data_IF_283358733638
#
_entry.id   IF_283358733638
#
_cell.length_a   1.000
_cell.length_b   1.000
_cell.length_c   1.000
_cell.angle_alpha   90.00
_cell.angle_beta   90.00
_cell.angle_gamma   90.00
#
_symmetry.space_group_name_H-M   'P 1'
#
loop_
_entity.id
_entity.type
_entity.pdbx_description
1 polymer ?
2 non-polymer ?
3 non-polymer ?
4 non-polymer ?
5 water ?
#
# COMPACT_ATOMS: atom_id res chain seq x y z
N UNK A 13 -37.96 -10.64 -7.00
CA UNK A 13 -37.80 -9.95 -5.69
C UNK A 13 -36.91 -8.70 -5.81
N UNK A 14 -36.10 -8.64 -6.87
CA UNK A 14 -35.22 -7.51 -7.15
C UNK A 14 -36.07 -6.29 -7.47
N UNK A 15 -35.62 -5.11 -7.03
CA UNK A 15 -36.30 -3.84 -7.25
C UNK A 15 -35.45 -2.92 -8.13
N UNK A 16 -36.11 -2.18 -9.02
CA UNK A 16 -35.44 -1.21 -9.89
C UNK A 16 -35.83 0.20 -9.44
N UNK A 17 -34.83 1.08 -9.28
CA UNK A 17 -35.04 2.50 -9.01
C UNK A 17 -34.14 3.25 -9.96
N UNK A 18 -34.74 3.96 -10.94
CA UNK A 18 -33.97 4.59 -11.99
C UNK A 18 -33.15 3.54 -12.76
N UNK A 19 -31.82 3.77 -12.73
CA UNK A 19 -30.88 2.91 -13.44
C UNK A 19 -30.33 1.82 -12.52
N UNK A 20 -30.78 1.75 -11.25
CA UNK A 20 -30.17 0.90 -10.23
C UNK A 20 -31.06 -0.30 -9.99
N UNK A 21 -30.44 -1.41 -9.60
CA UNK A 21 -31.19 -2.57 -9.14
C UNK A 21 -30.76 -2.91 -7.72
N UNK A 22 -31.72 -3.34 -6.88
CA UNK A 22 -31.43 -3.62 -5.49
C UNK A 22 -31.94 -5.02 -5.19
N UNK A 23 -31.21 -5.77 -4.37
CA UNK A 23 -31.61 -7.11 -4.00
C UNK A 23 -31.34 -7.28 -2.52
N UNK A 24 -32.35 -7.75 -1.77
CA UNK A 24 -32.16 -7.95 -0.35
C UNK A 24 -31.46 -9.27 -0.16
N UNK A 25 -30.36 -9.25 0.61
CA UNK A 25 -29.56 -10.43 0.89
C UNK A 25 -29.83 -10.98 2.30
N UNK A 26 -30.22 -10.11 3.24
CA UNK A 26 -30.45 -10.50 4.62
C UNK A 26 -31.39 -9.44 5.19
N UNK A 27 -31.98 -9.61 6.40
CA UNK A 27 -32.88 -8.59 6.93
C UNK A 27 -32.37 -7.17 6.87
N UNK A 28 -31.06 -7.01 7.12
CA UNK A 28 -30.54 -5.66 7.16
C UNK A 28 -29.50 -5.39 6.07
N UNK A 29 -29.49 -6.18 5.00
CA UNK A 29 -28.45 -6.01 3.99
C UNK A 29 -29.03 -6.13 2.59
N UNK A 30 -28.62 -5.20 1.73
CA UNK A 30 -29.02 -5.19 0.34
C UNK A 30 -27.77 -5.05 -0.53
N UNK A 31 -27.84 -5.58 -1.75
CA UNK A 31 -26.86 -5.35 -2.79
C UNK A 31 -27.40 -4.27 -3.70
N UNK A 32 -26.55 -3.28 -4.04
CA UNK A 32 -26.92 -2.32 -5.07
C UNK A 32 -26.14 -2.62 -6.34
N UNK A 33 -26.80 -2.54 -7.52
CA UNK A 33 -26.13 -2.84 -8.77
C UNK A 33 -26.38 -1.72 -9.77
N UNK A 34 -25.29 -1.22 -10.35
CA UNK A 34 -25.30 -0.17 -11.36
C UNK A 34 -24.57 -0.63 -12.62
N UNK A 35 -24.85 0.02 -13.74
CA UNK A 35 -24.42 -0.48 -15.02
C UNK A 35 -23.73 0.63 -15.79
N UNK A 36 -22.66 0.30 -16.51
CA UNK A 36 -22.05 1.27 -17.41
C UNK A 36 -21.72 0.57 -18.74
N UNK A 37 -22.05 1.24 -19.85
CA UNK A 37 -21.84 0.65 -21.17
C UNK A 37 -20.44 1.07 -21.60
N UNK A 38 -19.56 0.07 -21.68
CA UNK A 38 -18.15 0.30 -21.94
C UNK A 38 -17.83 -0.09 -23.39
N UNK A 39 -16.95 0.65 -24.08
CA UNK A 39 -16.34 0.13 -25.31
C UNK A 39 -15.79 -1.28 -25.10
N UNK A 40 -16.16 -2.17 -26.03
CA UNK A 40 -15.66 -3.53 -26.03
C UNK A 40 -16.55 -4.51 -25.26
N UNK A 41 -16.93 -4.12 -24.03
CA UNK A 41 -17.60 -5.04 -23.13
C UNK A 41 -19.11 -4.87 -23.20
N UNK A 42 -19.58 -3.74 -23.72
CA UNK A 42 -20.99 -3.38 -23.56
C UNK A 42 -21.33 -3.09 -22.09
N UNK A 43 -22.56 -3.44 -21.66
CA UNK A 43 -23.05 -3.13 -20.32
C UNK A 43 -22.33 -3.97 -19.28
N UNK A 44 -21.86 -3.35 -18.18
CA UNK A 44 -21.12 -4.07 -17.15
C UNK A 44 -21.75 -3.69 -15.81
N UNK A 45 -22.23 -4.69 -15.07
CA UNK A 45 -22.77 -4.55 -13.72
C UNK A 45 -21.64 -4.31 -12.72
N UNK A 46 -21.86 -3.45 -11.73
CA UNK A 46 -20.99 -3.35 -10.55
C UNK A 46 -21.86 -3.34 -9.31
N UNK A 47 -21.47 -4.14 -8.32
CA UNK A 47 -22.24 -4.30 -7.09
C UNK A 47 -21.55 -3.68 -5.90
N UNK A 48 -22.37 -3.08 -5.03
CA UNK A 48 -21.96 -2.74 -3.67
C UNK A 48 -23.02 -3.13 -2.65
N UNK A 49 -22.89 -2.63 -1.42
CA UNK A 49 -23.81 -3.04 -0.35
C UNK A 49 -24.43 -1.85 0.35
N UNK A 50 -25.58 -2.14 0.95
CA UNK A 50 -26.27 -1.21 1.84
C UNK A 50 -26.60 -1.99 3.11
N UNK A 51 -26.31 -1.38 4.28
CA UNK A 51 -26.50 -2.06 5.56
C UNK A 51 -27.32 -1.18 6.50
N UNK A 52 -28.41 -1.75 7.04
CA UNK A 52 -29.16 -1.09 8.09
C UNK A 52 -28.57 -1.48 9.45
N UNK A 53 -28.05 -0.48 10.16
CA UNK A 53 -27.46 -0.68 11.47
C UNK A 53 -28.30 0.07 12.51
N UNK A 54 -29.33 -0.62 13.03
CA UNK A 54 -30.26 0.03 13.97
C UNK A 54 -30.97 1.21 13.31
N UNK A 55 -30.68 2.44 13.76
CA UNK A 55 -31.32 3.64 13.27
C UNK A 55 -30.56 4.35 12.13
N UNK A 56 -29.54 3.71 11.54
CA UNK A 56 -28.78 4.39 10.50
C UNK A 56 -28.45 3.40 9.39
N UNK A 57 -27.98 3.93 8.25
CA UNK A 57 -27.60 3.08 7.13
C UNK A 57 -26.14 3.32 6.81
N UNK A 58 -25.45 2.25 6.38
CA UNK A 58 -24.05 2.31 6.00
C UNK A 58 -23.95 1.83 4.55
N UNK A 59 -23.10 2.47 3.74
CA UNK A 59 -22.99 2.07 2.34
C UNK A 59 -21.56 1.59 2.03
N UNK A 60 -21.48 0.50 1.22
CA UNK A 60 -20.17 0.05 0.73
C UNK A 60 -20.15 0.25 -0.78
N UNK A 61 -19.23 1.09 -1.25
CA UNK A 61 -18.97 1.45 -2.66
C UNK A 61 -20.02 2.40 -3.22
N UNK A 62 -19.55 3.29 -4.11
CA UNK A 62 -20.49 4.07 -4.91
C UNK A 62 -20.94 3.24 -6.11
N UNK A 63 -21.82 3.85 -6.93
CA UNK A 63 -22.06 3.33 -8.28
C UNK A 63 -21.03 3.92 -9.24
N UNK A 64 -21.17 3.61 -10.55
CA UNK A 64 -20.20 4.09 -11.53
C UNK A 64 -20.17 5.61 -11.57
N UNK A 65 -21.37 6.21 -11.39
CA UNK A 65 -21.46 7.65 -11.60
C UNK A 65 -22.14 8.37 -10.43
N UNK A 66 -21.96 9.69 -10.38
CA UNK A 66 -22.63 10.47 -9.36
C UNK A 66 -24.15 10.36 -9.48
N UNK A 67 -24.68 10.48 -10.71
CA UNK A 67 -26.13 10.34 -10.86
C UNK A 67 -26.64 9.00 -10.35
N UNK A 68 -25.93 7.90 -10.68
CA UNK A 68 -26.37 6.61 -10.20
C UNK A 68 -26.25 6.51 -8.67
N UNK A 69 -25.22 7.17 -8.10
CA UNK A 69 -25.03 7.16 -6.66
C UNK A 69 -26.14 7.89 -5.94
N UNK A 70 -26.58 9.00 -6.56
CA UNK A 70 -27.71 9.72 -5.96
C UNK A 70 -28.98 8.87 -6.01
N UNK A 71 -29.11 7.99 -7.00
CA UNK A 71 -30.25 7.10 -7.10
C UNK A 71 -30.22 6.06 -5.98
N UNK A 72 -29.01 5.55 -5.63
CA UNK A 72 -28.91 4.69 -4.44
C UNK A 72 -29.46 5.44 -3.24
N UNK A 73 -29.03 6.71 -3.05
CA UNK A 73 -29.38 7.39 -1.79
C UNK A 73 -30.90 7.62 -1.73
N UNK A 74 -31.49 7.89 -2.91
CA UNK A 74 -32.93 8.13 -2.98
C UNK A 74 -33.77 6.86 -2.77
N UNK A 75 -33.26 5.73 -3.28
CA UNK A 75 -33.86 4.45 -3.01
C UNK A 75 -33.81 4.18 -1.51
N UNK A 76 -32.66 4.43 -0.84
CA UNK A 76 -32.57 4.23 0.60
C UNK A 76 -33.60 5.12 1.31
N UNK A 77 -33.74 6.37 0.90
CA UNK A 77 -34.66 7.27 1.59
C UNK A 77 -36.09 6.71 1.44
N UNK A 78 -36.39 6.22 0.25
CA UNK A 78 -37.75 5.76 -0.04
C UNK A 78 -38.08 4.45 0.67
N UNK A 79 -37.16 3.48 0.65
CA UNK A 79 -37.44 2.12 1.07
C UNK A 79 -37.03 1.84 2.53
N UNK A 80 -36.04 2.58 3.03
CA UNK A 80 -35.54 2.32 4.38
C UNK A 80 -35.82 3.51 5.28
N UNK A 81 -35.66 4.72 4.76
CA UNK A 81 -36.02 5.93 5.49
C UNK A 81 -35.25 6.08 6.80
N UNK A 82 -33.92 5.89 6.74
CA UNK A 82 -33.01 6.11 7.85
C UNK A 82 -31.81 6.88 7.31
N UNK A 83 -31.17 7.76 8.12
CA UNK A 83 -30.03 8.54 7.64
C UNK A 83 -28.86 7.61 7.28
N UNK A 84 -28.18 7.97 6.19
CA UNK A 84 -26.96 7.27 5.79
C UNK A 84 -25.81 7.92 6.57
N UNK A 85 -25.25 7.16 7.51
CA UNK A 85 -24.21 7.67 8.39
C UNK A 85 -22.84 7.77 7.70
N UNK A 86 -22.46 6.79 6.88
CA UNK A 86 -21.12 6.78 6.32
C UNK A 86 -21.12 5.80 5.14
N UNK A 87 -20.08 5.95 4.31
CA UNK A 87 -19.80 5.02 3.22
C UNK A 87 -18.33 4.64 3.26
N UNK A 88 -18.02 3.37 2.94
CA UNK A 88 -16.68 2.84 2.77
C UNK A 88 -16.55 2.50 1.29
N UNK A 89 -15.50 2.95 0.60
CA UNK A 89 -15.33 2.66 -0.83
C UNK A 89 -14.02 1.87 -0.97
N UNK A 90 -14.03 0.91 -1.88
CA UNK A 90 -13.14 -0.24 -1.72
C UNK A 90 -11.88 -0.24 -2.61
N UNK A 91 -11.79 0.62 -3.63
CA UNK A 91 -10.52 1.00 -4.23
C UNK A 91 -10.73 2.15 -5.21
N UNK A 92 -9.64 2.78 -5.63
CA UNK A 92 -9.76 4.00 -6.42
C UNK A 92 -9.84 3.68 -7.90
N UNK A 93 -11.02 3.15 -8.29
CA UNK A 93 -11.41 2.98 -9.69
C UNK A 93 -12.88 3.40 -9.83
N UNK A 94 -13.31 3.71 -11.03
CA UNK A 94 -14.64 4.27 -11.28
C UNK A 94 -15.84 3.50 -10.76
N UNK A 95 -15.78 2.19 -10.87
CA UNK A 95 -16.89 1.38 -10.42
C UNK A 95 -17.16 1.53 -8.93
N UNK A 96 -16.10 1.86 -8.16
CA UNK A 96 -16.23 1.88 -6.71
C UNK A 96 -16.24 3.30 -6.11
N UNK A 97 -15.65 4.26 -6.82
CA UNK A 97 -15.45 5.63 -6.34
C UNK A 97 -15.98 6.67 -7.33
N UNK A 98 -16.56 6.22 -8.44
CA UNK A 98 -17.14 7.16 -9.43
C UNK A 98 -18.15 8.16 -8.87
N UNK A 99 -18.82 7.79 -7.76
CA UNK A 99 -19.90 8.59 -7.23
C UNK A 99 -19.57 9.37 -5.95
N UNK A 100 -18.28 9.61 -5.71
CA UNK A 100 -17.94 10.30 -4.46
C UNK A 100 -18.59 11.68 -4.30
N UNK A 101 -18.64 12.46 -5.38
CA UNK A 101 -19.18 13.81 -5.26
C UNK A 101 -20.65 13.73 -4.82
N UNK A 102 -21.40 12.73 -5.29
CA UNK A 102 -22.78 12.55 -4.87
C UNK A 102 -22.89 12.22 -3.38
N UNK A 103 -21.98 11.37 -2.85
CA UNK A 103 -22.01 11.13 -1.41
C UNK A 103 -21.71 12.42 -0.64
N UNK A 104 -20.73 13.18 -1.10
CA UNK A 104 -20.35 14.40 -0.37
C UNK A 104 -21.47 15.43 -0.45
N UNK A 105 -22.12 15.53 -1.63
CA UNK A 105 -23.21 16.51 -1.75
C UNK A 105 -24.34 16.15 -0.78
N UNK A 106 -24.55 14.84 -0.53
CA UNK A 106 -25.60 14.38 0.38
C UNK A 106 -25.21 14.44 1.85
N UNK A 107 -23.97 14.86 2.13
CA UNK A 107 -23.53 14.96 3.51
C UNK A 107 -23.23 13.62 4.17
N UNK A 108 -22.82 12.62 3.38
CA UNK A 108 -22.40 11.32 3.91
C UNK A 108 -20.88 11.29 4.14
N UNK A 109 -20.44 10.99 5.37
CA UNK A 109 -19.01 10.87 5.65
C UNK A 109 -18.42 9.68 4.88
N UNK A 110 -17.31 9.95 4.21
CA UNK A 110 -16.71 8.89 3.37
C UNK A 110 -15.33 8.45 3.89
N UNK A 111 -15.06 7.16 3.71
CA UNK A 111 -13.86 6.47 4.20
C UNK A 111 -13.31 5.58 3.09
N UNK A 112 -12.00 5.63 2.90
CA UNK A 112 -11.33 4.77 1.94
C UNK A 112 -9.95 4.45 2.51
N UNK A 113 -9.30 3.36 2.08
CA UNK A 113 -7.87 3.16 2.33
C UNK A 113 -7.08 4.46 2.07
N UNK A 114 -6.20 4.84 3.01
CA UNK A 114 -5.27 5.94 2.77
C UNK A 114 -4.69 5.91 1.36
N UNK A 115 -4.27 4.70 0.98
CA UNK A 115 -3.65 4.53 -0.35
C UNK A 115 -4.63 4.84 -1.47
N UNK A 116 -5.93 4.46 -1.33
CA UNK A 116 -6.93 4.82 -2.30
C UNK A 116 -7.00 6.34 -2.42
N UNK A 117 -6.99 7.03 -1.27
CA UNK A 117 -7.11 8.48 -1.31
C UNK A 117 -5.86 9.13 -1.97
N UNK A 118 -4.68 8.55 -1.73
CA UNK A 118 -3.47 9.04 -2.36
C UNK A 118 -3.48 8.80 -3.88
N UNK A 119 -4.01 7.66 -4.31
CA UNK A 119 -4.07 7.30 -5.74
C UNK A 119 -5.19 8.01 -6.47
N UNK A 120 -6.23 8.43 -5.72
CA UNK A 120 -7.48 8.88 -6.34
C UNK A 120 -7.24 9.90 -7.46
N UNK A 121 -6.48 11.00 -7.25
CA UNK A 121 -6.27 11.97 -8.32
C UNK A 121 -5.69 11.34 -9.59
N UNK A 122 -4.67 10.48 -9.43
CA UNK A 122 -4.09 9.85 -10.61
C UNK A 122 -5.08 8.98 -11.36
N UNK A 123 -6.04 8.40 -10.62
CA UNK A 123 -7.01 7.47 -11.14
C UNK A 123 -8.26 8.22 -11.57
N UNK A 124 -8.24 9.55 -11.50
CA UNK A 124 -9.39 10.37 -11.86
C UNK A 124 -10.56 10.27 -10.89
N UNK A 125 -10.31 9.85 -9.63
CA UNK A 125 -11.36 9.74 -8.62
C UNK A 125 -11.25 10.91 -7.65
N UNK A 126 -12.36 11.23 -6.97
CA UNK A 126 -12.34 12.16 -5.85
C UNK A 126 -12.04 11.40 -4.57
N UNK A 127 -11.07 11.87 -3.77
CA UNK A 127 -10.71 11.22 -2.52
C UNK A 127 -11.88 11.24 -1.54
N UNK A 128 -11.88 10.21 -0.67
CA UNK A 128 -12.75 10.25 0.49
C UNK A 128 -12.30 11.33 1.47
N UNK A 129 -13.17 11.58 2.45
CA UNK A 129 -12.87 12.60 3.46
C UNK A 129 -11.90 12.05 4.50
N UNK A 130 -11.93 10.73 4.69
CA UNK A 130 -11.20 10.11 5.77
C UNK A 130 -10.45 8.90 5.24
N UNK A 131 -9.29 8.68 5.84
CA UNK A 131 -8.41 7.59 5.45
C UNK A 131 -8.43 6.50 6.52
N UNK A 132 -8.61 5.26 6.02
CA UNK A 132 -8.43 4.06 6.81
C UNK A 132 -6.98 3.59 6.67
N UNK A 133 -6.38 3.17 7.79
CA UNK A 133 -5.06 2.54 7.77
C UNK A 133 -5.15 1.14 8.36
N UNK A 134 -4.12 0.33 8.08
CA UNK A 134 -4.21 -1.12 8.34
C UNK A 134 -2.95 -1.61 9.03
N UNK A 135 -3.15 -2.55 9.95
CA UNK A 135 -2.04 -3.31 10.54
C UNK A 135 -1.39 -4.24 9.53
N UNK A 136 -0.26 -4.81 9.95
CA UNK A 136 0.49 -5.75 9.12
C UNK A 136 -0.34 -7.00 8.84
N UNK A 137 -1.28 -7.33 9.73
CA UNK A 137 -2.10 -8.51 9.53
C UNK A 137 -3.33 -8.18 8.68
N UNK A 138 -3.46 -6.93 8.20
CA UNK A 138 -4.56 -6.56 7.32
C UNK A 138 -5.75 -5.88 7.98
N UNK A 139 -5.90 -5.98 9.30
CA UNK A 139 -7.09 -5.41 9.94
C UNK A 139 -7.00 -3.89 10.04
N UNK A 140 -8.13 -3.21 9.85
CA UNK A 140 -8.14 -1.74 9.94
C UNK A 140 -7.69 -1.34 11.35
N UNK A 141 -6.90 -0.27 11.44
CA UNK A 141 -6.61 0.31 12.76
C UNK A 141 -7.89 0.98 13.27
N UNK A 142 -8.47 0.50 14.39
CA UNK A 142 -9.86 0.88 14.72
C UNK A 142 -10.09 2.37 14.93
N UNK A 143 -9.07 3.11 15.38
CA UNK A 143 -9.29 4.53 15.58
C UNK A 143 -9.57 5.23 14.26
N UNK A 144 -9.19 4.59 13.13
CA UNK A 144 -9.42 5.22 11.83
C UNK A 144 -10.82 4.91 11.30
N UNK A 145 -11.52 3.99 11.93
CA UNK A 145 -12.85 3.56 11.49
C UNK A 145 -13.83 3.75 12.64
N UNK A 146 -14.04 4.99 13.11
CA UNK A 146 -14.85 5.25 14.30
C UNK A 146 -16.31 4.95 14.00
N UNK A 147 -16.93 4.23 14.94
CA UNK A 147 -18.37 3.99 14.93
C UNK A 147 -18.83 3.32 13.64
N UNK A 148 -18.13 2.25 13.26
CA UNK A 148 -18.42 1.53 12.04
C UNK A 148 -19.44 0.42 12.30
N UNK A 149 -19.92 0.30 13.54
CA UNK A 149 -20.97 -0.66 13.82
C UNK A 149 -20.56 -2.06 13.36
N UNK A 150 -21.35 -2.76 12.51
CA UNK A 150 -21.02 -4.14 12.14
C UNK A 150 -19.99 -4.23 11.02
N UNK A 151 -19.55 -3.09 10.46
CA UNK A 151 -18.62 -3.21 9.34
C UNK A 151 -17.22 -3.47 9.87
N UNK A 152 -16.63 -4.56 9.41
CA UNK A 152 -15.28 -4.95 9.73
C UNK A 152 -14.40 -4.87 8.49
N UNK A 153 -13.47 -3.90 8.47
CA UNK A 153 -12.73 -3.60 7.25
C UNK A 153 -11.36 -4.28 7.30
N UNK A 154 -11.03 -4.97 6.18
CA UNK A 154 -9.83 -5.78 6.06
C UNK A 154 -9.11 -5.46 4.76
N UNK A 155 -7.80 -5.17 4.88
CA UNK A 155 -6.94 -5.01 3.70
C UNK A 155 -6.21 -6.33 3.48
N UNK A 156 -6.53 -7.07 2.39
CA UNK A 156 -5.98 -8.42 2.23
C UNK A 156 -4.62 -8.46 1.56
N UNK A 157 -4.11 -7.29 1.14
CA UNK A 157 -2.88 -7.17 0.38
C UNK A 157 -3.20 -6.87 -1.09
N UNK A 158 -2.16 -6.58 -1.91
CA UNK A 158 -2.35 -6.19 -3.31
C UNK A 158 -2.93 -7.34 -4.14
N UNK A 159 -3.86 -6.99 -5.03
CA UNK A 159 -4.39 -8.04 -5.89
C UNK A 159 -4.95 -7.36 -7.14
N UNK A 160 -6.28 -7.14 -7.16
CA UNK A 160 -6.83 -6.44 -8.30
C UNK A 160 -6.16 -5.05 -8.47
N UNK A 161 -5.98 -4.33 -7.34
CA UNK A 161 -5.12 -3.15 -7.30
C UNK A 161 -4.29 -3.25 -6.01
N UNK A 162 -3.34 -2.32 -5.84
CA UNK A 162 -2.60 -2.35 -4.58
C UNK A 162 -3.43 -1.85 -3.41
N UNK A 163 -4.51 -1.11 -3.68
CA UNK A 163 -5.24 -0.48 -2.57
C UNK A 163 -6.55 -1.18 -2.23
N UNK A 164 -6.89 -2.29 -2.92
CA UNK A 164 -8.18 -2.94 -2.70
C UNK A 164 -8.40 -3.35 -1.25
N UNK A 165 -9.58 -3.01 -0.73
CA UNK A 165 -10.00 -3.44 0.61
C UNK A 165 -11.30 -4.25 0.57
N UNK A 166 -11.59 -4.91 1.70
CA UNK A 166 -12.74 -5.79 1.78
C UNK A 166 -13.48 -5.54 3.09
N UNK A 167 -14.76 -5.95 3.15
CA UNK A 167 -15.56 -5.65 4.34
C UNK A 167 -16.40 -6.86 4.71
N UNK A 168 -16.45 -7.15 6.02
CA UNK A 168 -17.36 -8.18 6.54
C UNK A 168 -18.45 -7.49 7.34
N UNK A 169 -19.65 -8.11 7.38
CA UNK A 169 -20.76 -7.51 8.12
C UNK A 169 -21.05 -8.37 9.35
N UNK A 170 -20.64 -7.90 10.52
CA UNK A 170 -20.72 -8.66 11.74
C UNK A 170 -22.20 -8.96 11.99
N UNK A 171 -22.50 -10.16 12.48
CA UNK A 171 -23.89 -10.43 12.80
C UNK A 171 -24.63 -11.04 11.61
N UNK A 172 -23.90 -11.29 10.52
CA UNK A 172 -24.47 -11.81 9.30
C UNK A 172 -23.49 -12.83 8.73
N UNK A 173 -23.94 -13.52 7.70
CA UNK A 173 -23.12 -14.51 7.00
C UNK A 173 -22.37 -13.88 5.82
N UNK A 174 -22.33 -12.53 5.75
CA UNK A 174 -21.92 -11.86 4.52
C UNK A 174 -20.52 -11.24 4.64
N UNK A 175 -19.70 -11.41 3.57
CA UNK A 175 -18.46 -10.65 3.46
C UNK A 175 -18.35 -10.17 2.02
N UNK A 176 -17.74 -8.98 1.84
CA UNK A 176 -17.70 -8.37 0.51
C UNK A 176 -16.25 -8.32 0.06
N UNK A 177 -15.97 -8.94 -1.12
CA UNK A 177 -14.63 -8.95 -1.69
C UNK A 177 -14.37 -7.82 -2.70
N UNK A 178 -15.40 -7.01 -3.05
CA UNK A 178 -15.24 -6.02 -4.11
C UNK A 178 -14.68 -6.67 -5.36
N UNK A 179 -13.76 -5.95 -6.03
CA UNK A 179 -13.28 -6.40 -7.32
C UNK A 179 -12.10 -7.36 -7.19
N UNK A 180 -11.66 -7.67 -5.97
CA UNK A 180 -10.64 -8.69 -5.82
C UNK A 180 -11.17 -10.08 -6.17
N UNK A 181 -12.43 -10.37 -5.76
CA UNK A 181 -12.96 -11.74 -5.80
C UNK A 181 -13.85 -11.83 -7.04
N UNK A 182 -13.66 -12.94 -7.75
CA UNK A 182 -14.50 -13.32 -8.87
C UNK A 182 -15.27 -14.58 -8.51
N UNK A 183 -16.34 -14.82 -9.26
CA UNK A 183 -17.24 -15.91 -8.90
C UNK A 183 -16.52 -17.22 -9.22
N UNK A 184 -17.13 -18.26 -8.69
CA UNK A 184 -16.54 -19.58 -8.66
C UNK A 184 -16.60 -20.32 -9.99
N UNK A 185 -17.24 -19.74 -11.00
CA UNK A 185 -17.18 -20.29 -12.34
C UNK A 185 -16.39 -19.41 -13.29
N UNK A 186 -15.82 -18.31 -12.77
CA UNK A 186 -15.16 -17.35 -13.64
C UNK A 186 -14.01 -17.97 -14.44
N UNK A 187 -13.85 -17.45 -15.68
CA UNK A 187 -12.83 -18.00 -16.54
C UNK A 187 -11.53 -17.21 -16.40
N UNK A 188 -11.59 -16.04 -15.78
CA UNK A 188 -10.38 -15.24 -15.66
C UNK A 188 -10.57 -14.28 -14.50
N UNK A 189 -9.50 -13.54 -14.19
CA UNK A 189 -9.56 -12.54 -13.13
C UNK A 189 -9.90 -11.15 -13.69
N UNK A 190 -10.28 -11.09 -14.97
CA UNK A 190 -10.90 -9.90 -15.54
C UNK A 190 -9.89 -8.75 -15.68
N UNK A 191 -10.25 -7.58 -15.15
CA UNK A 191 -9.43 -6.38 -15.30
C UNK A 191 -8.16 -6.47 -14.46
N UNK A 192 -7.01 -6.75 -15.12
CA UNK A 192 -5.77 -6.87 -14.40
C UNK A 192 -4.82 -5.74 -14.79
N UNK A 193 -5.34 -4.68 -15.43
CA UNK A 193 -4.52 -3.54 -15.84
C UNK A 193 -3.65 -2.94 -14.73
N UNK A 194 -4.17 -2.91 -13.49
CA UNK A 194 -3.50 -2.28 -12.37
C UNK A 194 -3.13 -3.34 -11.31
N UNK A 195 -3.15 -4.64 -11.67
CA UNK A 195 -3.06 -5.73 -10.70
C UNK A 195 -1.64 -6.05 -10.27
N UNK A 196 -1.55 -6.69 -9.11
CA UNK A 196 -0.34 -7.28 -8.59
C UNK A 196 -0.50 -8.79 -8.79
N UNK A 197 0.05 -9.27 -9.91
CA UNK A 197 -0.08 -10.68 -10.26
C UNK A 197 0.71 -11.56 -9.31
N UNK A 198 1.80 -11.06 -8.71
CA UNK A 198 2.58 -11.91 -7.82
C UNK A 198 1.84 -12.21 -6.51
N UNK A 199 1.19 -11.18 -5.92
CA UNK A 199 0.63 -11.33 -4.60
C UNK A 199 -0.89 -11.59 -4.59
N UNK A 200 -1.52 -11.62 -5.77
CA UNK A 200 -2.99 -11.73 -5.88
C UNK A 200 -3.52 -12.97 -5.12
N UNK A 201 -2.90 -14.14 -5.33
CA UNK A 201 -3.45 -15.35 -4.76
C UNK A 201 -3.42 -15.32 -3.24
N UNK A 202 -2.30 -14.84 -2.66
CA UNK A 202 -2.24 -14.76 -1.21
C UNK A 202 -3.26 -13.75 -0.68
N UNK A 203 -3.44 -12.64 -1.42
CA UNK A 203 -4.44 -11.67 -0.96
C UNK A 203 -5.86 -12.23 -1.00
N UNK A 204 -6.21 -12.98 -2.05
CA UNK A 204 -7.52 -13.65 -2.05
C UNK A 204 -7.65 -14.60 -0.88
N UNK A 205 -6.58 -15.35 -0.59
CA UNK A 205 -6.57 -16.32 0.54
C UNK A 205 -6.71 -15.57 1.88
N UNK A 206 -6.09 -14.39 1.99
CA UNK A 206 -6.14 -13.61 3.21
C UNK A 206 -7.55 -13.12 3.50
N UNK A 207 -8.26 -12.66 2.48
CA UNK A 207 -9.66 -12.29 2.64
C UNK A 207 -10.47 -13.47 3.20
N UNK A 208 -10.30 -14.67 2.66
CA UNK A 208 -10.95 -15.88 3.14
C UNK A 208 -10.68 -16.12 4.64
N UNK A 209 -9.41 -16.00 5.05
CA UNK A 209 -9.02 -16.26 6.42
C UNK A 209 -9.50 -15.18 7.37
N UNK A 210 -9.66 -13.94 6.86
CA UNK A 210 -10.15 -12.84 7.70
C UNK A 210 -11.61 -13.04 8.11
N UNK A 211 -12.39 -13.68 7.24
CA UNK A 211 -13.83 -13.81 7.44
C UNK A 211 -14.16 -15.28 7.31
N UNK A 212 -13.67 -16.11 8.27
CA UNK A 212 -13.67 -17.56 8.05
C UNK A 212 -15.06 -18.17 8.16
N UNK A 213 -16.02 -17.44 8.74
CA UNK A 213 -17.37 -17.99 8.86
C UNK A 213 -18.37 -17.36 7.88
N UNK A 214 -17.97 -16.37 7.07
CA UNK A 214 -18.87 -15.83 6.06
C UNK A 214 -19.20 -16.92 5.04
N UNK A 215 -20.48 -17.11 4.72
CA UNK A 215 -20.86 -18.12 3.77
C UNK A 215 -21.45 -17.48 2.51
N UNK A 216 -21.81 -16.18 2.58
CA UNK A 216 -22.30 -15.49 1.41
C UNK A 216 -21.21 -14.49 1.04
N UNK A 217 -20.58 -14.71 -0.10
CA UNK A 217 -19.51 -13.83 -0.54
C UNK A 217 -20.05 -12.96 -1.67
N UNK A 218 -20.10 -11.66 -1.42
CA UNK A 218 -20.58 -10.67 -2.36
C UNK A 218 -19.37 -10.04 -3.04
N UNK A 219 -19.50 -9.77 -4.34
CA UNK A 219 -18.37 -9.25 -5.12
C UNK A 219 -18.88 -8.27 -6.18
N UNK A 220 -17.94 -7.54 -6.80
CA UNK A 220 -18.35 -6.44 -7.67
C UNK A 220 -19.06 -6.88 -8.92
N UNK A 221 -18.61 -7.97 -9.56
CA UNK A 221 -19.07 -8.17 -10.94
C UNK A 221 -19.77 -9.50 -11.18
N UNK A 222 -20.22 -10.18 -10.12
CA UNK A 222 -21.07 -11.36 -10.27
C UNK A 222 -22.06 -11.37 -9.13
N UNK A 223 -23.12 -12.16 -9.26
CA UNK A 223 -24.07 -12.36 -8.19
C UNK A 223 -23.41 -13.02 -6.97
N UNK A 224 -23.98 -12.87 -5.76
CA UNK A 224 -23.38 -13.46 -4.57
C UNK A 224 -23.15 -14.96 -4.76
N UNK A 225 -22.00 -15.40 -4.21
CA UNK A 225 -21.58 -16.80 -4.29
C UNK A 225 -21.30 -17.29 -2.89
N UNK A 226 -20.94 -18.57 -2.83
CA UNK A 226 -20.45 -19.18 -1.61
C UNK A 226 -18.95 -18.89 -1.45
N UNK A 227 -18.35 -19.49 -0.40
CA UNK A 227 -16.92 -19.36 -0.19
C UNK A 227 -16.12 -19.95 -1.35
N UNK A 228 -16.77 -20.74 -2.20
CA UNK A 228 -16.10 -21.25 -3.39
C UNK A 228 -15.51 -20.11 -4.22
N UNK A 229 -16.14 -18.92 -4.22
CA UNK A 229 -15.57 -17.82 -5.00
C UNK A 229 -14.13 -17.51 -4.54
N UNK A 230 -13.89 -17.58 -3.24
CA UNK A 230 -12.58 -17.22 -2.69
C UNK A 230 -11.53 -18.19 -3.21
N UNK A 231 -11.82 -19.48 -3.02
CA UNK A 231 -10.83 -20.51 -3.34
C UNK A 231 -10.63 -20.62 -4.85
N UNK A 232 -11.70 -20.39 -5.65
CA UNK A 232 -11.58 -20.35 -7.10
C UNK A 232 -10.74 -19.17 -7.60
N UNK A 233 -11.00 -17.98 -7.06
CA UNK A 233 -10.18 -16.81 -7.36
C UNK A 233 -8.70 -17.10 -7.05
N UNK A 234 -8.43 -17.66 -5.85
CA UNK A 234 -7.03 -17.89 -5.48
C UNK A 234 -6.39 -18.91 -6.43
N UNK A 235 -7.16 -19.91 -6.87
CA UNK A 235 -6.61 -20.93 -7.77
C UNK A 235 -6.28 -20.31 -9.12
N UNK A 236 -7.13 -19.40 -9.59
CA UNK A 236 -6.83 -18.69 -10.83
C UNK A 236 -5.59 -17.82 -10.67
N UNK A 237 -5.52 -17.06 -9.56
CA UNK A 237 -4.38 -16.22 -9.28
C UNK A 237 -3.08 -17.01 -9.15
N UNK A 238 -3.14 -18.25 -8.64
CA UNK A 238 -1.93 -19.03 -8.53
C UNK A 238 -1.21 -19.16 -9.87
N UNK A 239 -1.97 -19.11 -10.97
CA UNK A 239 -1.38 -19.34 -12.29
C UNK A 239 -0.73 -18.08 -12.87
N UNK A 240 -0.91 -16.92 -12.20
CA UNK A 240 -0.24 -15.73 -12.68
C UNK A 240 1.20 -15.60 -12.16
N UNK A 241 1.60 -16.40 -11.16
CA UNK A 241 2.94 -16.19 -10.60
C UNK A 241 4.02 -16.79 -11.52
N UNK B 11 37.85 5.11 -3.21
CA UNK B 11 36.92 6.29 -3.16
C UNK B 11 37.19 7.04 -1.85
N UNK B 12 38.02 8.09 -1.92
CA UNK B 12 38.44 8.89 -0.79
C UNK B 12 37.25 9.24 0.11
N UNK B 13 37.44 9.12 1.43
CA UNK B 13 36.38 9.34 2.40
C UNK B 13 35.64 8.06 2.77
N UNK B 14 35.84 7.01 1.98
CA UNK B 14 35.24 5.70 2.23
C UNK B 14 36.10 4.97 3.29
N UNK B 15 35.44 4.32 4.25
CA UNK B 15 36.11 3.45 5.21
C UNK B 15 35.65 2.01 4.97
N UNK B 16 36.61 1.10 4.82
CA UNK B 16 36.29 -0.32 4.67
C UNK B 16 36.31 -0.94 6.06
N UNK B 17 35.26 -1.73 6.35
CA UNK B 17 35.16 -2.44 7.62
C UNK B 17 34.55 -3.79 7.31
N UNK B 18 35.39 -4.83 7.44
CA UNK B 18 35.07 -6.11 6.83
C UNK B 18 34.77 -5.93 5.33
N UNK B 19 33.64 -6.47 4.93
CA UNK B 19 33.28 -6.40 3.54
C UNK B 19 32.28 -5.26 3.34
N UNK B 20 32.16 -4.34 4.30
CA UNK B 20 31.25 -3.23 4.02
C UNK B 20 32.03 -1.93 3.83
N UNK B 21 31.32 -0.90 3.32
CA UNK B 21 31.92 0.43 3.15
C UNK B 21 31.04 1.47 3.84
N UNK B 22 31.70 2.40 4.57
CA UNK B 22 30.95 3.46 5.23
C UNK B 22 31.52 4.79 4.77
N UNK B 23 30.63 5.76 4.56
CA UNK B 23 31.03 7.07 4.08
C UNK B 23 30.27 8.12 4.89
N UNK B 24 30.98 9.04 5.52
CA UNK B 24 30.33 10.13 6.25
C UNK B 24 29.81 11.16 5.25
N UNK B 25 28.52 11.48 5.38
CA UNK B 25 27.88 12.47 4.50
C UNK B 25 27.69 13.82 5.19
N UNK B 26 27.59 13.83 6.52
CA UNK B 26 27.38 15.06 7.30
C UNK B 26 27.84 14.73 8.71
N UNK B 27 27.97 15.71 9.62
CA UNK B 27 28.42 15.44 10.97
C UNK B 27 27.77 14.25 11.66
N UNK B 28 26.46 14.10 11.43
CA UNK B 28 25.72 13.04 12.12
C UNK B 28 25.15 12.00 11.15
N UNK B 29 25.62 11.95 9.90
CA UNK B 29 25.02 11.02 8.93
C UNK B 29 26.13 10.28 8.20
N UNK B 30 25.95 8.95 8.06
CA UNK B 30 26.85 8.11 7.26
C UNK B 30 26.03 7.22 6.34
N UNK B 31 26.60 6.86 5.19
CA UNK B 31 25.99 5.90 4.27
C UNK B 31 26.71 4.58 4.50
N UNK B 32 25.92 3.50 4.66
CA UNK B 32 26.44 2.13 4.73
C UNK B 32 26.25 1.49 3.36
N UNK B 33 27.25 0.68 2.97
CA UNK B 33 27.20 0.00 1.67
C UNK B 33 27.64 -1.46 1.83
N UNK B 34 26.79 -2.38 1.34
CA UNK B 34 27.02 -3.82 1.35
C UNK B 34 26.89 -4.37 -0.07
N UNK B 35 27.47 -5.57 -0.30
CA UNK B 35 27.56 -6.03 -1.69
C UNK B 35 27.03 -7.45 -1.78
N UNK B 36 26.34 -7.75 -2.89
CA UNK B 36 25.99 -9.14 -3.11
C UNK B 36 26.39 -9.49 -4.53
N UNK B 37 26.98 -10.68 -4.70
CA UNK B 37 27.45 -11.10 -6.02
C UNK B 37 26.27 -11.57 -6.84
N UNK B 38 26.07 -10.97 -8.02
CA UNK B 38 24.96 -11.38 -8.85
C UNK B 38 25.47 -12.26 -9.99
N UNK B 39 25.06 -13.55 -10.03
CA UNK B 39 25.51 -14.52 -11.03
C UNK B 39 25.69 -13.89 -12.40
N UNK B 40 26.89 -14.07 -12.96
CA UNK B 40 27.18 -13.65 -14.32
C UNK B 40 27.35 -12.13 -14.47
N UNK B 41 27.42 -11.39 -13.35
CA UNK B 41 27.75 -9.96 -13.40
C UNK B 41 28.86 -9.58 -12.43
N UNK B 42 28.72 -9.99 -11.16
CA UNK B 42 29.67 -9.60 -10.13
C UNK B 42 28.97 -8.74 -9.08
N UNK B 43 29.72 -7.85 -8.46
CA UNK B 43 29.27 -7.25 -7.20
C UNK B 43 28.21 -6.16 -7.43
N UNK B 44 27.14 -6.20 -6.62
CA UNK B 44 26.09 -5.19 -6.67
C UNK B 44 26.04 -4.53 -5.30
N UNK B 45 26.24 -3.22 -5.30
CA UNK B 45 26.16 -2.42 -4.07
C UNK B 45 24.72 -2.08 -3.68
N UNK B 46 24.48 -2.01 -2.36
CA UNK B 46 23.24 -1.46 -1.82
C UNK B 46 23.58 -0.55 -0.63
N UNK B 47 22.95 0.64 -0.63
CA UNK B 47 23.25 1.68 0.35
C UNK B 47 22.07 1.90 1.27
N UNK B 48 22.41 2.16 2.55
CA UNK B 48 21.47 2.67 3.52
C UNK B 48 22.11 3.79 4.31
N UNK B 49 21.48 4.15 5.44
CA UNK B 49 21.96 5.30 6.19
C UNK B 49 22.06 4.97 7.68
N UNK B 50 22.97 5.72 8.33
CA UNK B 50 23.16 5.71 9.77
C UNK B 50 23.12 7.15 10.25
N UNK B 51 22.30 7.42 11.29
CA UNK B 51 22.10 8.78 11.78
C UNK B 51 22.38 8.79 13.27
N UNK B 52 23.22 9.73 13.69
CA UNK B 52 23.39 9.96 15.13
C UNK B 52 22.43 11.08 15.53
N UNK B 53 21.67 10.86 16.62
CA UNK B 53 20.71 11.83 17.12
C UNK B 53 20.81 11.85 18.63
N UNK B 54 21.38 12.94 19.17
CA UNK B 54 21.73 12.96 20.57
C UNK B 54 22.52 11.74 21.01
N UNK B 55 22.00 11.04 22.03
CA UNK B 55 22.68 9.88 22.57
C UNK B 55 22.30 8.56 21.90
N UNK B 56 21.75 8.62 20.68
CA UNK B 56 21.33 7.34 20.06
C UNK B 56 21.60 7.33 18.55
N UNK B 57 21.61 6.13 17.97
CA UNK B 57 21.83 5.94 16.55
C UNK B 57 20.55 5.35 15.95
N UNK B 58 20.20 5.85 14.77
CA UNK B 58 19.05 5.33 14.01
C UNK B 58 19.56 4.79 12.68
N UNK B 59 19.05 3.63 12.24
CA UNK B 59 19.50 3.04 10.99
C UNK B 59 18.39 3.05 9.97
N UNK B 60 18.75 3.33 8.69
CA UNK B 60 17.81 3.19 7.58
C UNK B 60 18.35 2.08 6.67
N UNK B 61 17.56 1.00 6.58
CA UNK B 61 17.78 -0.21 5.78
C UNK B 61 18.82 -1.14 6.40
N UNK B 62 18.55 -2.44 6.20
CA UNK B 62 19.57 -3.42 6.52
C UNK B 62 20.55 -3.51 5.35
N UNK B 63 21.56 -4.35 5.53
CA UNK B 63 22.40 -4.81 4.41
C UNK B 63 21.72 -5.99 3.75
N UNK B 64 22.39 -6.54 2.73
CA UNK B 64 21.75 -7.68 2.06
C UNK B 64 21.53 -8.87 2.98
N UNK B 65 22.46 -9.12 3.92
CA UNK B 65 22.42 -10.33 4.74
C UNK B 65 22.46 -9.99 6.22
N UNK B 66 22.15 -11.00 7.05
CA UNK B 66 22.27 -10.85 8.49
C UNK B 66 23.74 -10.65 8.88
N UNK B 67 24.66 -11.41 8.29
CA UNK B 67 26.06 -11.29 8.68
C UNK B 67 26.56 -9.88 8.38
N UNK B 68 26.18 -9.32 7.22
CA UNK B 68 26.59 -7.96 6.88
C UNK B 68 25.94 -6.95 7.84
N UNK B 69 24.67 -7.19 8.21
CA UNK B 69 23.96 -6.26 9.08
C UNK B 69 24.57 -6.24 10.47
N UNK B 70 25.01 -7.43 10.95
CA UNK B 70 25.74 -7.50 12.21
C UNK B 70 26.96 -6.58 12.12
N UNK B 71 27.63 -6.55 10.94
CA UNK B 71 28.83 -5.72 10.81
C UNK B 71 28.50 -4.25 10.86
N UNK B 72 27.30 -3.89 10.38
CA UNK B 72 26.90 -2.48 10.52
C UNK B 72 26.84 -2.13 12.00
N UNK B 73 26.23 -3.00 12.82
CA UNK B 73 26.14 -2.71 14.26
C UNK B 73 27.53 -2.67 14.88
N UNK B 74 28.46 -3.54 14.43
CA UNK B 74 29.81 -3.52 14.99
C UNK B 74 30.51 -2.21 14.62
N UNK B 75 30.34 -1.73 13.37
CA UNK B 75 30.95 -0.48 12.97
C UNK B 75 30.40 0.65 13.84
N UNK B 76 29.09 0.67 14.01
CA UNK B 76 28.49 1.72 14.85
C UNK B 76 29.12 1.72 16.24
N UNK B 77 29.24 0.53 16.86
CA UNK B 77 29.85 0.45 18.18
C UNK B 77 31.24 1.09 18.16
N UNK B 78 32.03 0.81 17.14
CA UNK B 78 33.42 1.29 17.10
C UNK B 78 33.46 2.79 16.84
N UNK B 79 32.74 3.26 15.79
CA UNK B 79 32.95 4.62 15.28
C UNK B 79 32.07 5.62 16.01
N UNK B 80 30.95 5.19 16.58
CA UNK B 80 30.02 6.12 17.20
C UNK B 80 29.83 5.79 18.67
N UNK B 81 29.76 4.50 19.05
CA UNK B 81 29.66 4.09 20.45
C UNK B 81 28.45 4.75 21.11
N UNK B 82 27.30 4.67 20.45
CA UNK B 82 26.01 5.01 21.06
C UNK B 82 25.02 3.90 20.71
N UNK B 83 24.04 3.62 21.56
CA UNK B 83 23.16 2.48 21.28
C UNK B 83 22.29 2.78 20.07
N UNK B 84 21.94 1.72 19.35
CA UNK B 84 21.05 1.83 18.19
C UNK B 84 19.62 1.75 18.70
N UNK B 85 18.86 2.84 18.58
CA UNK B 85 17.51 2.93 19.16
C UNK B 85 16.48 2.26 18.27
N UNK B 86 16.67 2.35 16.95
CA UNK B 86 15.67 1.80 16.03
C UNK B 86 16.26 1.70 14.64
N UNK B 87 15.54 0.95 13.79
CA UNK B 87 15.82 0.90 12.36
C UNK B 87 14.52 0.96 11.60
N UNK B 88 14.54 1.67 10.46
CA UNK B 88 13.45 1.78 9.49
C UNK B 88 13.94 1.12 8.20
N UNK B 89 13.14 0.24 7.59
CA UNK B 89 13.55 -0.45 6.37
C UNK B 89 12.55 -0.05 5.27
N UNK B 90 13.05 0.18 4.05
CA UNK B 90 12.27 0.97 3.11
C UNK B 90 11.46 0.19 2.06
N UNK B 91 11.61 -1.14 1.94
CA UNK B 91 10.61 -2.00 1.33
C UNK B 91 11.02 -3.45 1.55
N UNK B 92 10.10 -4.37 1.25
CA UNK B 92 10.29 -5.78 1.53
C UNK B 92 10.99 -6.50 0.38
N UNK B 93 12.28 -6.21 0.20
CA UNK B 93 13.18 -6.96 -0.66
C UNK B 93 14.50 -7.19 0.06
N UNK B 94 15.29 -8.12 -0.44
CA UNK B 94 16.54 -8.51 0.20
C UNK B 94 17.54 -7.39 0.50
N UNK B 95 17.71 -6.48 -0.44
CA UNK B 95 18.70 -5.43 -0.22
C UNK B 95 18.36 -4.52 0.96
N UNK B 96 17.08 -4.37 1.29
CA UNK B 96 16.63 -3.42 2.29
C UNK B 96 16.26 -4.14 3.59
N UNK B 97 15.87 -5.43 3.51
CA UNK B 97 15.29 -6.12 4.67
C UNK B 97 15.97 -7.48 4.92
N UNK B 98 16.96 -7.83 4.10
CA UNK B 98 17.61 -9.13 4.19
C UNK B 98 18.28 -9.41 5.55
N UNK B 99 18.60 -8.37 6.30
CA UNK B 99 19.32 -8.48 7.55
C UNK B 99 18.50 -8.21 8.81
N UNK B 100 17.17 -8.38 8.74
CA UNK B 100 16.35 -8.09 9.91
C UNK B 100 16.76 -8.91 11.13
N UNK B 101 17.02 -10.22 10.94
CA UNK B 101 17.37 -11.04 12.11
C UNK B 101 18.55 -10.48 12.90
N UNK B 102 19.54 -9.84 12.23
CA UNK B 102 20.66 -9.32 13.02
C UNK B 102 20.21 -8.17 13.90
N UNK B 103 19.23 -7.40 13.40
CA UNK B 103 18.73 -6.32 14.24
C UNK B 103 17.91 -6.87 15.43
N UNK B 104 17.07 -7.85 15.15
CA UNK B 104 16.21 -8.40 16.21
C UNK B 104 17.08 -9.18 17.21
N UNK B 105 18.18 -9.79 16.76
CA UNK B 105 19.05 -10.54 17.68
C UNK B 105 19.64 -9.55 18.70
N UNK B 106 19.85 -8.29 18.27
CA UNK B 106 20.50 -7.24 19.05
C UNK B 106 19.46 -6.45 19.83
N UNK B 107 18.17 -6.85 19.74
CA UNK B 107 17.11 -6.20 20.49
C UNK B 107 16.79 -4.80 19.98
N UNK B 108 17.05 -4.55 18.69
CA UNK B 108 16.71 -3.24 18.13
C UNK B 108 15.28 -3.23 17.59
N UNK B 109 14.51 -2.22 18.00
CA UNK B 109 13.14 -2.06 17.50
C UNK B 109 13.18 -1.71 16.00
N UNK B 110 12.41 -2.45 15.22
CA UNK B 110 12.39 -2.24 13.78
C UNK B 110 11.01 -1.82 13.27
N UNK B 111 11.03 -1.02 12.19
CA UNK B 111 9.85 -0.34 11.66
C UNK B 111 9.85 -0.48 10.15
N UNK B 112 8.66 -0.72 9.59
CA UNK B 112 8.53 -0.72 8.14
C UNK B 112 7.11 -0.32 7.83
N UNK B 113 6.87 0.08 6.58
CA UNK B 113 5.50 0.26 6.08
C UNK B 113 4.68 -1.00 6.46
N UNK B 114 3.44 -0.81 6.94
CA UNK B 114 2.59 -1.96 7.24
C UNK B 114 2.51 -2.93 6.06
N UNK B 115 2.40 -2.37 4.84
CA UNK B 115 2.35 -3.25 3.67
C UNK B 115 3.66 -4.03 3.49
N UNK B 116 4.82 -3.42 3.79
CA UNK B 116 6.08 -4.16 3.73
C UNK B 116 6.01 -5.37 4.67
N UNK B 117 5.49 -5.14 5.89
CA UNK B 117 5.41 -6.23 6.85
C UNK B 117 4.42 -7.30 6.38
N UNK B 118 3.33 -6.86 5.76
CA UNK B 118 2.32 -7.80 5.24
C UNK B 118 2.92 -8.64 4.11
N UNK B 119 3.75 -8.03 3.24
CA UNK B 119 4.38 -8.70 2.10
C UNK B 119 5.56 -9.54 2.50
N UNK B 120 6.19 -9.21 3.64
CA UNK B 120 7.45 -9.83 4.04
C UNK B 120 7.47 -11.37 3.89
N UNK B 121 6.48 -12.11 4.43
CA UNK B 121 6.53 -13.57 4.28
C UNK B 121 6.59 -14.02 2.81
N UNK B 122 5.77 -13.39 1.94
CA UNK B 122 5.72 -13.71 0.51
C UNK B 122 6.99 -13.33 -0.23
N UNK B 123 7.76 -12.41 0.35
CA UNK B 123 9.02 -11.96 -0.21
C UNK B 123 10.23 -12.67 0.44
N UNK B 124 9.99 -13.59 1.38
CA UNK B 124 11.06 -14.31 2.05
C UNK B 124 11.88 -13.46 3.03
N UNK B 125 11.23 -12.41 3.51
CA UNK B 125 11.85 -11.50 4.47
C UNK B 125 11.23 -11.69 5.85
N UNK B 126 11.98 -11.39 6.91
CA UNK B 126 11.48 -11.30 8.27
C UNK B 126 10.79 -9.96 8.47
N UNK B 127 9.54 -9.99 8.94
CA UNK B 127 8.82 -8.73 9.13
C UNK B 127 9.51 -7.92 10.24
N UNK B 128 9.38 -6.61 10.09
CA UNK B 128 9.73 -5.73 11.18
C UNK B 128 8.79 -5.91 12.37
N UNK B 129 9.18 -5.39 13.53
CA UNK B 129 8.32 -5.56 14.70
C UNK B 129 7.10 -4.65 14.60
N UNK B 130 7.32 -3.48 14.04
CA UNK B 130 6.30 -2.44 14.11
C UNK B 130 6.01 -1.91 12.71
N UNK B 131 4.78 -1.42 12.54
CA UNK B 131 4.27 -1.02 11.23
C UNK B 131 4.00 0.47 11.23
N UNK B 132 4.48 1.12 10.17
CA UNK B 132 4.16 2.51 9.90
C UNK B 132 2.90 2.61 9.04
N UNK B 133 2.08 3.62 9.30
CA UNK B 133 0.95 3.91 8.42
C UNK B 133 1.08 5.37 7.98
N UNK B 134 0.34 5.71 6.91
CA UNK B 134 0.55 6.95 6.17
C UNK B 134 -0.76 7.68 5.96
N UNK B 135 -0.70 9.02 6.02
CA UNK B 135 -1.80 9.85 5.59
C UNK B 135 -1.99 9.81 4.07
N UNK B 136 -3.15 10.35 3.60
CA UNK B 136 -3.47 10.33 2.19
C UNK B 136 -2.47 11.16 1.40
N UNK B 137 -1.78 12.09 2.05
CA UNK B 137 -0.79 12.89 1.35
C UNK B 137 0.62 12.30 1.43
N UNK B 138 0.73 11.12 2.03
CA UNK B 138 1.99 10.40 2.01
C UNK B 138 2.81 10.50 3.28
N UNK B 139 2.60 11.54 4.08
CA UNK B 139 3.38 11.64 5.29
C UNK B 139 3.03 10.54 6.31
N UNK B 140 4.05 10.02 6.97
CA UNK B 140 3.80 9.03 8.02
C UNK B 140 2.84 9.60 9.06
N UNK B 141 2.00 8.69 9.57
CA UNK B 141 1.20 9.04 10.74
C UNK B 141 2.12 9.07 11.96
N UNK B 142 2.30 10.23 12.62
CA UNK B 142 3.32 10.33 13.64
C UNK B 142 3.21 9.33 14.81
N UNK B 143 1.97 8.93 15.15
CA UNK B 143 1.80 7.98 16.24
C UNK B 143 2.51 6.65 15.95
N UNK B 144 2.72 6.38 14.65
CA UNK B 144 3.32 5.11 14.26
C UNK B 144 4.83 5.23 14.07
N UNK B 145 5.39 6.41 14.29
CA UNK B 145 6.84 6.60 14.14
C UNK B 145 7.41 7.07 15.47
N UNK B 146 7.28 6.26 16.56
CA UNK B 146 7.75 6.74 17.86
C UNK B 146 9.24 7.07 17.93
N UNK B 147 9.54 8.27 18.40
CA UNK B 147 10.92 8.67 18.70
C UNK B 147 11.80 8.53 17.44
N UNK B 148 11.23 8.91 16.29
CA UNK B 148 12.01 8.88 15.05
C UNK B 148 13.02 10.02 14.99
N UNK B 149 12.92 11.03 15.88
CA UNK B 149 13.95 12.07 15.84
C UNK B 149 13.94 12.74 14.47
N UNK B 150 15.13 12.85 13.85
CA UNK B 150 15.21 13.57 12.58
C UNK B 150 14.70 12.74 11.40
N UNK B 151 14.40 11.46 11.59
CA UNK B 151 13.94 10.72 10.41
C UNK B 151 12.51 11.16 10.09
N UNK B 152 12.29 11.64 8.86
CA UNK B 152 10.97 12.09 8.44
C UNK B 152 10.51 11.18 7.32
N UNK B 153 9.56 10.28 7.65
CA UNK B 153 9.25 9.20 6.71
C UNK B 153 8.07 9.61 5.81
N UNK B 154 8.22 9.35 4.49
CA UNK B 154 7.27 9.73 3.46
C UNK B 154 7.03 8.52 2.54
N UNK B 155 5.74 8.18 2.35
CA UNK B 155 5.37 7.15 1.40
C UNK B 155 4.94 7.87 0.11
N UNK B 156 5.72 7.75 -0.99
CA UNK B 156 5.47 8.60 -2.14
C UNK B 156 4.47 8.05 -3.13
N UNK B 157 3.98 6.83 -2.85
CA UNK B 157 3.11 6.13 -3.79
C UNK B 157 3.88 4.98 -4.43
N UNK B 158 3.17 4.05 -5.11
CA UNK B 158 3.83 2.87 -5.69
C UNK B 158 4.79 3.25 -6.81
N UNK B 159 5.91 2.53 -6.87
CA UNK B 159 6.91 2.80 -7.89
C UNK B 159 7.74 1.55 -8.11
N UNK B 160 8.94 1.54 -7.50
CA UNK B 160 9.76 0.34 -7.58
C UNK B 160 8.99 -0.87 -7.09
N UNK B 161 8.28 -0.72 -5.97
CA UNK B 161 7.29 -1.67 -5.45
C UNK B 161 6.09 -0.87 -4.91
N UNK B 162 4.98 -1.54 -4.49
CA UNK B 162 3.88 -0.76 -3.95
C UNK B 162 4.16 -0.28 -2.54
N UNK B 163 5.15 -0.87 -1.86
CA UNK B 163 5.38 -0.59 -0.43
C UNK B 163 6.54 0.39 -0.21
N UNK B 164 7.26 0.81 -1.25
CA UNK B 164 8.48 1.56 -1.07
C UNK B 164 8.21 2.86 -0.30
N UNK B 165 9.09 3.14 0.64
CA UNK B 165 9.01 4.39 1.38
C UNK B 165 10.33 5.13 1.30
N UNK B 166 10.28 6.42 1.74
CA UNK B 166 11.47 7.25 1.63
C UNK B 166 11.68 7.98 2.95
N UNK B 167 12.87 8.59 3.14
CA UNK B 167 13.19 9.14 4.47
C UNK B 167 14.00 10.41 4.27
N UNK B 168 13.50 11.52 4.81
CA UNK B 168 14.28 12.74 4.91
C UNK B 168 15.01 12.75 6.23
N UNK B 169 16.21 13.34 6.23
CA UNK B 169 16.96 13.48 7.47
C UNK B 169 16.89 14.94 7.93
N UNK B 170 15.93 15.22 8.82
CA UNK B 170 15.73 16.59 9.28
C UNK B 170 16.99 17.16 9.90
N UNK B 171 17.18 18.44 9.60
CA UNK B 171 18.29 19.22 10.09
C UNK B 171 19.55 19.05 9.25
N UNK B 172 19.43 18.39 8.08
CA UNK B 172 20.50 18.22 7.12
C UNK B 172 19.87 18.47 5.76
N UNK B 173 20.69 18.49 4.71
CA UNK B 173 19.96 18.66 3.47
C UNK B 173 19.92 17.35 2.71
N UNK B 174 19.78 16.25 3.46
CA UNK B 174 19.85 14.90 2.87
C UNK B 174 18.43 14.31 2.89
N UNK B 175 18.07 13.64 1.79
CA UNK B 175 16.88 12.81 1.71
C UNK B 175 17.21 11.51 1.00
N UNK B 176 16.57 10.43 1.45
CA UNK B 176 16.92 9.09 0.97
C UNK B 176 15.72 8.56 0.20
N UNK B 177 15.97 8.25 -1.09
CA UNK B 177 14.93 7.74 -1.98
C UNK B 177 14.87 6.22 -2.05
N UNK B 178 15.83 5.52 -1.36
CA UNK B 178 15.86 4.07 -1.45
C UNK B 178 15.95 3.58 -2.89
N UNK B 179 15.18 2.53 -3.22
CA UNK B 179 15.30 1.94 -4.55
C UNK B 179 14.36 2.60 -5.55
N UNK B 180 13.59 3.62 -5.11
CA UNK B 180 12.69 4.31 -6.03
C UNK B 180 13.47 5.21 -6.98
N UNK B 181 14.48 5.92 -6.42
CA UNK B 181 15.24 6.93 -7.17
C UNK B 181 16.51 6.26 -7.72
N UNK B 182 16.82 6.58 -9.00
CA UNK B 182 18.05 6.15 -9.63
C UNK B 182 18.92 7.37 -9.93
N UNK B 183 20.20 7.14 -10.24
CA UNK B 183 21.07 8.30 -10.39
C UNK B 183 20.77 9.04 -11.69
N UNK B 184 21.20 10.30 -11.75
CA UNK B 184 20.97 11.09 -12.94
C UNK B 184 21.65 10.50 -14.17
N UNK B 185 22.66 9.63 -13.97
CA UNK B 185 23.38 9.00 -15.07
C UNK B 185 22.76 7.67 -15.48
N UNK B 186 21.71 7.20 -14.78
CA UNK B 186 21.04 5.96 -15.13
C UNK B 186 20.45 6.00 -16.53
N UNK B 187 20.45 4.81 -17.15
CA UNK B 187 19.99 4.64 -18.51
C UNK B 187 18.62 3.98 -18.51
N UNK B 188 18.27 3.35 -17.37
CA UNK B 188 16.94 2.77 -17.18
C UNK B 188 16.56 2.71 -15.71
N UNK B 189 15.34 2.22 -15.39
CA UNK B 189 14.87 2.12 -14.01
C UNK B 189 15.22 0.75 -13.43
N UNK B 190 15.98 -0.04 -14.21
CA UNK B 190 16.34 -1.36 -13.76
C UNK B 190 15.17 -2.31 -13.94
N UNK B 191 15.09 -3.28 -13.05
CA UNK B 191 14.17 -4.38 -13.23
C UNK B 191 12.78 -3.95 -12.75
N UNK B 192 11.80 -4.05 -13.65
CA UNK B 192 10.51 -3.48 -13.32
C UNK B 192 9.55 -4.59 -12.88
N UNK B 193 10.11 -5.75 -12.45
CA UNK B 193 9.35 -6.96 -12.16
C UNK B 193 8.27 -6.78 -11.09
N UNK B 194 8.58 -6.00 -10.04
CA UNK B 194 7.67 -5.76 -8.92
C UNK B 194 7.06 -4.34 -9.04
N UNK B 195 7.31 -3.63 -10.16
CA UNK B 195 7.05 -2.20 -10.24
C UNK B 195 5.63 -1.87 -10.64
N UNK B 196 5.22 -0.65 -10.28
CA UNK B 196 3.97 -0.04 -10.72
C UNK B 196 4.31 0.98 -11.78
N UNK B 197 4.28 0.54 -13.03
CA UNK B 197 4.78 1.40 -14.09
C UNK B 197 3.85 2.59 -14.36
N UNK B 198 2.56 2.46 -14.01
CA UNK B 198 1.63 3.55 -14.25
C UNK B 198 1.91 4.68 -13.27
N UNK B 199 2.13 4.32 -11.98
CA UNK B 199 2.20 5.37 -10.99
C UNK B 199 3.62 5.79 -10.62
N UNK B 200 4.66 5.16 -11.18
CA UNK B 200 6.06 5.38 -10.75
C UNK B 200 6.42 6.86 -10.89
N UNK B 201 6.14 7.47 -12.04
CA UNK B 201 6.61 8.84 -12.27
C UNK B 201 6.05 9.78 -11.23
N UNK B 202 4.73 9.67 -10.93
CA UNK B 202 4.13 10.56 -9.95
C UNK B 202 4.76 10.28 -8.59
N UNK B 203 5.09 9.01 -8.30
CA UNK B 203 5.68 8.71 -6.98
C UNK B 203 7.07 9.32 -6.86
N UNK B 204 7.84 9.35 -7.96
CA UNK B 204 9.18 9.95 -7.93
C UNK B 204 9.03 11.45 -7.70
N UNK B 205 8.10 12.08 -8.45
CA UNK B 205 7.90 13.52 -8.26
C UNK B 205 7.41 13.83 -6.86
N UNK B 206 6.59 12.93 -6.28
CA UNK B 206 6.06 13.26 -4.96
C UNK B 206 7.19 13.26 -3.94
N UNK B 207 8.13 12.34 -4.06
CA UNK B 207 9.32 12.35 -3.22
C UNK B 207 10.00 13.72 -3.28
N UNK B 208 10.24 14.19 -4.51
CA UNK B 208 10.88 15.50 -4.64
C UNK B 208 10.10 16.63 -3.96
N UNK B 209 8.76 16.65 -4.10
CA UNK B 209 7.93 17.71 -3.55
C UNK B 209 7.90 17.61 -2.04
N UNK B 210 8.05 16.39 -1.51
CA UNK B 210 7.98 16.20 -0.06
C UNK B 210 9.18 16.78 0.66
N UNK B 211 10.33 16.73 -0.04
CA UNK B 211 11.58 17.17 0.55
C UNK B 211 12.14 18.27 -0.36
N UNK B 212 11.46 19.43 -0.42
CA UNK B 212 11.73 20.40 -1.49
C UNK B 212 13.08 21.05 -1.45
N UNK B 213 13.69 21.09 -0.27
CA UNK B 213 14.99 21.75 -0.36
C UNK B 213 16.14 20.78 -0.15
N UNK B 214 15.91 19.45 0.02
CA UNK B 214 17.06 18.54 0.13
C UNK B 214 17.97 18.75 -1.08
N UNK B 215 19.27 18.78 -0.84
CA UNK B 215 20.20 18.95 -1.97
C UNK B 215 21.08 17.73 -2.16
N UNK B 216 21.11 16.82 -1.19
CA UNK B 216 21.86 15.58 -1.37
C UNK B 216 20.87 14.41 -1.33
N UNK B 217 20.74 13.75 -2.47
CA UNK B 217 19.79 12.65 -2.66
C UNK B 217 20.57 11.35 -2.58
N UNK B 218 20.26 10.59 -1.55
CA UNK B 218 20.94 9.32 -1.29
C UNK B 218 19.99 8.23 -1.80
N UNK B 219 20.56 7.21 -2.45
CA UNK B 219 19.72 6.19 -3.07
C UNK B 219 20.39 4.82 -2.91
N UNK B 220 19.64 3.76 -3.23
CA UNK B 220 20.16 2.44 -2.88
C UNK B 220 21.34 1.98 -3.73
N UNK B 221 21.40 2.35 -5.02
CA UNK B 221 22.35 1.62 -5.87
C UNK B 221 23.28 2.55 -6.66
N UNK B 222 23.41 3.83 -6.26
CA UNK B 222 24.40 4.75 -6.82
C UNK B 222 24.87 5.69 -5.73
N UNK B 223 25.96 6.41 -6.00
CA UNK B 223 26.45 7.34 -5.01
C UNK B 223 25.47 8.51 -4.89
N UNK B 224 25.54 9.26 -3.77
CA UNK B 224 24.68 10.43 -3.58
C UNK B 224 24.77 11.38 -4.78
N UNK B 225 23.61 11.93 -5.12
CA UNK B 225 23.49 12.75 -6.32
C UNK B 225 22.73 14.02 -5.96
N UNK B 226 22.63 14.96 -6.87
CA UNK B 226 21.81 16.15 -6.65
C UNK B 226 20.33 15.87 -6.92
N UNK B 227 19.51 16.89 -6.81
CA UNK B 227 18.07 16.76 -7.02
C UNK B 227 17.74 16.28 -8.44
N UNK B 228 18.65 16.47 -9.39
CA UNK B 228 18.36 15.99 -10.73
C UNK B 228 18.13 14.49 -10.79
N UNK B 229 18.60 13.73 -9.81
CA UNK B 229 18.32 12.30 -9.82
C UNK B 229 16.81 12.08 -9.73
N UNK B 230 16.10 12.91 -8.96
CA UNK B 230 14.66 12.74 -8.79
C UNK B 230 14.00 12.96 -10.14
N UNK B 231 14.27 14.13 -10.72
CA UNK B 231 13.61 14.54 -11.96
C UNK B 231 13.94 13.59 -13.11
N UNK B 232 15.22 13.21 -13.25
CA UNK B 232 15.60 12.27 -14.29
C UNK B 232 14.88 10.94 -14.08
N UNK B 233 14.78 10.47 -12.84
CA UNK B 233 14.04 9.23 -12.59
C UNK B 233 12.59 9.37 -13.07
N UNK B 234 11.94 10.50 -12.73
CA UNK B 234 10.54 10.73 -13.06
C UNK B 234 10.40 10.73 -14.58
N UNK B 235 11.34 11.37 -15.28
CA UNK B 235 11.22 11.45 -16.74
C UNK B 235 11.43 10.08 -17.38
N UNK B 236 12.33 9.25 -16.85
CA UNK B 236 12.40 7.89 -17.38
C UNK B 236 11.10 7.14 -17.12
N UNK B 237 10.53 7.31 -15.93
CA UNK B 237 9.23 6.65 -15.68
C UNK B 237 8.09 7.15 -16.57
N UNK B 238 8.14 8.42 -17.00
CA UNK B 238 7.10 8.97 -17.87
C UNK B 238 6.99 8.14 -19.16
N UNK B 239 8.10 7.49 -19.57
CA UNK B 239 8.14 6.73 -20.81
C UNK B 239 7.46 5.36 -20.65
N UNK B 240 7.11 4.97 -19.42
CA UNK B 240 6.48 3.68 -19.14
C UNK B 240 4.95 3.78 -19.16
N UNK B 241 4.41 4.99 -19.30
CA UNK B 241 2.96 5.19 -19.17
C UNK B 241 2.25 4.95 -20.50
X LIG C 1 -10.65 -1.70 -10.21
X LIG D 1 -14.54 -3.67 -10.63
X LIG E 1 -5.07 2.98 -13.61
X LIG F 1 -17.74 13.53 -9.89
X LIG G 1 -12.84 -4.28 -11.88
X LIG G 1 -13.19 -3.72 -16.08
X LIG G 1 -13.27 -2.15 -13.52
X LIG G 1 -11.68 -1.84 -12.14
X LIG G 1 -11.81 -0.70 -12.92
X LIG G 1 -13.59 2.39 -15.49
X LIG G 1 -14.44 -3.49 -15.48
X LIG G 1 -15.12 -4.81 -15.30
X LIG G 1 -14.59 -5.60 -16.43
X LIG G 1 -14.44 -2.83 -14.13
X LIG G 1 -13.66 -4.61 -17.16
X LIG G 1 -12.79 -0.90 -13.74
X LIG G 1 -12.61 -2.75 -12.49
X LIG G 1 -13.15 0.16 -14.79
X LIG G 1 -13.09 -0.25 -16.11
X LIG G 1 -13.37 1.49 -14.48
X LIG G 1 -13.33 0.65 -17.13
X LIG G 1 -13.59 1.98 -16.80
X LIG H 1 13.25 -3.93 -4.39
X LIG I 1 17.31 -2.02 -4.45
X LIG J 1 17.63 -14.23 8.37
X LIG K 1 8.59 -10.42 -5.35
X LIG L 1 16.22 -2.62 -6.23
X LIG L 1 18.61 -5.62 -8.43
X LIG L 1 16.95 -5.13 -5.78
X LIG L 1 14.89 -4.82 -5.39
X LIG L 1 15.12 -6.14 -5.16
X LIG L 1 17.76 -9.62 -4.04
X LIG L 1 19.00 -4.67 -7.43
X LIG L 1 19.06 -3.32 -8.09
X LIG L 1 20.03 -3.75 -9.11
X LIG L 1 18.37 -4.83 -6.06
X LIG L 1 19.75 -5.26 -9.31
X LIG L 1 16.40 -6.32 -5.36
X LIG L 1 15.99 -4.19 -5.79
X LIG L 1 17.11 -7.69 -5.23
X LIG L 1 17.76 -8.19 -6.35
X LIG L 1 17.09 -8.42 -4.04
X LIG L 1 18.40 -9.40 -6.33
X LIG L 1 18.38 -10.11 -5.14
#
# INVERSE_FOLDING_TARGET
GEIPTIGQQMETGDQRFGDLVFRQLAPNVWQHTSYLDMPGFGAVASNGLIVRDGGRVLVVDTAWTDDQTAQILNWIKQEINLPVALAVVTHAHQDKMGGMDALHAAGIATYANALSNQLAPQEGMVAAQHSLTFAANGWVEPATAPNFGPLKVFYPGPGHTSDNITVGIDGTDIAFGGCLIKDSKAKSLGNLGDADTEHYAASARAFGAAFPKASMIVMSHSAPDSRAAITHTARMADKLR
GEIPTIGQQMETGDQRFGDLVFRQLAPNVWQHTSYLDMPGFGAVASNGLIVRDGGRVLVVDTAWTDDQTAQILNWIKQEINLPVALAVVTHAHQDKMGGMDALHAAGIATYANALSNQLAPQEGMVAAQHSLTFAANGWVEPATAPNFGPLKVFYPGPGHTSDNITVGIDGTDIAFGGCLIKDSKAKSLGNLGDADTEHYAASARAFGAAFPKASMIVMSHSAPDSRAAITHTARMADKLR
ZN ZN
ZN ZN
CA CA
CA CA
N8Q S01 O02 N03 N04 N05 N06 C07 C08 C09 C10 C11 C12 C13 C14 C15 C16 C17 C18
ZN ZN
ZN ZN
CA CA
CA CA
N8Q S01 O02 N03 N04 N05 N06 C07 C08 C09 C10 C11 C12 C13 C14 C15 C16 C17 C18
#
